data_IF_685797750099
#
_entry.id   IF_685797750099
#
_cell.length_a   1.000
_cell.length_b   1.000
_cell.length_c   1.000
_cell.angle_alpha   90.00
_cell.angle_beta   90.00
_cell.angle_gamma   90.00
#
_symmetry.space_group_name_H-M   'P 1'
#
loop_
_entity.id
_entity.type
_entity.pdbx_description
1 polymer ?
#
# COMPACT_ATOMS: atom_id res chain seq x y z
N UNK A 1 -6.92 -17.83 4.91
CA UNK A 1 -5.75 -18.35 3.85
C UNK A 1 -4.83 -17.09 4.31
N UNK A 2 -3.24 -18.22 3.82
CA UNK A 2 -2.54 -17.51 4.06
C UNK A 2 -1.66 -17.57 2.87
N UNK A 3 -0.83 -16.43 2.10
CA UNK A 3 -0.17 -16.48 1.37
C UNK A 3 0.75 -15.39 1.76
N UNK A 4 2.45 -15.87 1.08
CA UNK A 4 3.27 -15.27 1.54
C UNK A 4 4.42 -14.60 0.15
N UNK A 5 4.77 -13.88 -0.46
CA UNK A 5 6.04 -13.90 -0.90
C UNK A 5 7.45 -13.03 -0.24
N UNK A 6 8.15 -13.81 -0.95
CA UNK A 6 9.68 -13.11 -0.78
C UNK A 6 10.32 -12.58 -1.95
N UNK A 7 10.80 -11.67 -2.39
CA UNK A 7 12.11 -11.07 -3.08
C UNK A 7 13.18 -10.61 -2.69
N UNK A 8 14.29 -11.04 -3.84
CA UNK A 8 15.54 -10.25 -3.76
C UNK A 8 15.94 -9.81 -4.51
N UNK A 9 16.75 -8.76 -4.10
CA UNK A 9 16.75 -7.97 -5.19
C UNK A 9 18.55 -7.47 -4.85
N UNK A 10 18.94 -8.04 -6.30
CA UNK A 10 20.76 -7.31 -6.05
C UNK A 10 21.28 -6.34 -7.46
N UNK A 11 21.18 -5.69 -6.72
CA UNK A 11 21.30 -3.97 -7.57
C UNK A 11 22.62 -2.80 -7.38
N UNK A 12 23.13 -2.33 -8.00
CA UNK A 12 24.09 -1.53 -8.26
C UNK A 12 23.66 -0.53 -9.04
N UNK A 13 23.75 0.80 -8.21
CA UNK A 13 23.91 1.99 -8.98
C UNK A 13 25.22 2.90 -9.47
N UNK A 14 25.12 3.98 -10.30
CA UNK A 14 26.90 4.80 -10.47
C UNK A 14 25.88 5.84 -10.10
N UNK A 15 25.92 7.04 -9.70
CA UNK A 15 25.88 8.57 -9.34
C UNK A 15 27.08 9.24 -8.74
N UNK A 16 27.48 9.49 -10.84
CA UNK A 16 28.31 10.20 -11.13
C UNK A 16 28.46 11.83 -10.50
N UNK A 17 27.53 12.23 -9.92
CA UNK A 17 27.29 13.95 -9.16
C UNK A 17 26.73 13.69 -8.42
N UNK A 18 26.64 13.41 -7.51
CA UNK A 18 25.96 12.94 -6.04
C UNK A 18 26.22 12.15 -5.40
N UNK A 19 27.32 12.52 -4.88
CA UNK A 19 27.83 11.35 -3.85
C UNK A 19 26.73 10.99 -2.44
N UNK A 20 25.95 10.18 -2.48
CA UNK A 20 25.42 9.86 -1.16
C UNK A 20 26.35 8.56 -0.81
N UNK A 21 26.69 8.62 0.74
CA UNK A 21 27.54 8.00 0.94
C UNK A 21 27.54 6.51 0.77
N UNK A 22 28.29 5.99 -0.07
CA UNK A 22 28.45 4.18 0.31
C UNK A 22 27.59 3.73 -0.89
N UNK A 23 27.27 4.67 -2.10
CA UNK A 23 25.95 3.75 -3.23
C UNK A 23 26.33 3.53 -4.32
N UNK A 24 27.67 3.41 -4.73
CA UNK A 24 28.53 2.73 -6.29
C UNK A 24 28.71 1.29 -5.93
N UNK A 25 28.21 0.67 -4.99
CA UNK A 25 28.74 -0.51 -4.47
C UNK A 25 27.40 -1.91 -4.71
N UNK A 26 27.78 -2.99 -5.06
CA UNK A 26 26.43 -4.30 -5.14
C UNK A 26 25.98 -4.12 -3.74
N UNK A 27 24.61 -3.70 -3.94
CA UNK A 27 23.88 -4.50 -3.04
C UNK A 27 22.70 -5.40 -2.85
N UNK A 28 22.64 -5.81 -1.81
CA UNK A 28 21.93 -6.98 -1.97
C UNK A 28 20.41 -6.84 -0.04
N UNK A 29 19.36 -7.15 -0.87
CA UNK A 29 18.19 -6.56 -0.42
C UNK A 29 17.72 -7.95 0.06
N UNK A 30 16.40 -8.18 0.62
CA UNK A 30 14.84 -8.86 0.65
C UNK A 30 13.96 -7.83 1.23
N UNK A 31 13.09 -8.44 0.80
CA UNK A 31 11.22 -8.32 1.20
C UNK A 31 10.60 -9.20 1.34
N UNK A 32 10.33 -10.06 2.30
CA UNK A 32 9.33 -10.62 2.93
C UNK A 32 8.04 -10.29 3.02
N UNK A 33 6.55 -10.55 2.22
CA UNK A 33 5.29 -10.14 3.03
C UNK A 33 4.45 -11.67 3.22
N UNK A 34 3.73 -11.59 3.94
CA UNK A 34 2.72 -12.45 4.43
C UNK A 34 1.53 -12.01 4.53
N UNK A 35 0.13 -12.48 3.59
CA UNK A 35 -1.16 -11.80 3.64
C UNK A 35 -2.54 -12.82 4.25
N UNK A 36 -3.00 -12.75 5.44
CA UNK A 36 -3.35 -13.18 6.15
C UNK A 36 -5.14 -12.97 5.86
N UNK A 37 -5.60 -13.71 5.37
CA UNK A 37 -6.94 -13.78 5.01
C UNK A 37 -8.16 -14.42 6.05
N UNK A 38 -9.01 -13.68 6.54
CA UNK A 38 -10.09 -14.39 7.86
C UNK A 38 -11.02 -14.03 7.41
N UNK A 39 -12.14 -14.92 7.45
CA UNK A 39 -13.51 -14.64 7.22
C UNK A 39 -14.62 -15.08 8.55
N UNK A 40 -15.33 -14.40 8.98
CA UNK A 40 -16.35 -14.89 10.35
C UNK A 40 -18.01 -15.23 9.53
N UNK A 41 -18.00 -15.13 8.47
CA UNK A 41 -19.23 -14.70 7.63
C UNK A 41 -19.44 -15.60 6.58
N UNK A 42 -18.19 -15.74 5.93
CA UNK A 42 -17.76 -16.34 4.81
C UNK A 42 -17.86 -15.56 3.46
N UNK A 43 -18.66 -14.21 3.32
CA UNK A 43 -18.49 -13.10 2.50
C UNK A 43 -17.95 -11.78 3.26
N UNK A 44 -17.37 -11.55 4.08
CA UNK A 44 -16.34 -11.01 4.98
C UNK A 44 -14.96 -11.06 4.83
N UNK A 45 -13.93 -10.01 5.07
CA UNK A 45 -12.55 -10.91 4.91
C UNK A 45 -11.74 -9.34 6.08
N UNK A 46 -11.61 -9.93 6.96
CA UNK A 46 -10.38 -9.35 7.98
C UNK A 46 -9.18 -9.63 7.14
N UNK A 47 -8.31 -8.83 6.66
CA UNK A 47 -7.16 -9.03 6.17
C UNK A 47 -5.86 -8.09 6.80
N UNK A 48 -4.68 -8.86 7.42
CA UNK A 48 -3.76 -9.01 7.80
C UNK A 48 -2.30 -9.00 6.88
N UNK A 49 -1.35 -7.82 6.69
CA UNK A 49 -0.10 -8.07 6.22
C UNK A 49 0.82 -7.85 7.16
N UNK A 50 1.23 -8.80 6.96
CA UNK A 50 2.58 -9.06 7.94
C UNK A 50 4.28 -9.00 6.61
N UNK A 51 5.26 -7.46 7.42
CA UNK A 51 5.96 -7.81 6.28
C UNK A 51 7.21 -7.74 6.90
N UNK A 52 8.36 -8.08 6.53
CA UNK A 52 9.94 -7.83 7.18
C UNK A 52 10.80 -7.69 5.28
N UNK A 53 12.05 -6.94 6.40
CA UNK A 53 13.04 -6.71 5.32
C UNK A 53 14.05 -5.81 5.66
N UNK A 54 15.48 -5.80 4.93
CA UNK A 54 16.51 -5.42 5.00
C UNK A 54 16.41 -4.29 4.10
N UNK A 55 15.89 -3.63 3.75
CA UNK A 55 16.04 -2.74 2.79
C UNK A 55 16.45 -1.10 3.38
N UNK A 56 16.49 -0.87 3.88
CA UNK A 56 17.08 0.31 4.85
C UNK A 56 18.18 0.61 4.57
N UNK A 57 18.11 2.30 4.14
CA UNK A 57 19.23 3.62 3.58
C UNK A 57 19.94 2.51 2.37
N UNK A 58 19.40 1.73 2.22
CA UNK A 58 19.71 1.43 0.38
C UNK A 58 19.33 1.82 -0.57
N UNK A 59 20.42 2.17 -1.44
CA UNK A 59 20.40 3.66 -3.09
C UNK A 59 18.95 2.91 -3.71
N UNK A 60 18.56 1.74 -3.57
CA UNK A 60 17.08 1.62 -4.29
C UNK A 60 16.36 1.81 -3.85
N UNK A 61 15.92 2.02 -2.34
CA UNK A 61 15.18 2.43 -1.47
C UNK A 61 14.75 3.44 -1.02
N UNK A 62 15.87 4.59 -1.50
CA UNK A 62 15.50 6.14 -1.53
C UNK A 62 14.88 6.87 -2.45
N UNK A 63 14.06 7.81 -2.72
CA UNK A 63 13.54 8.52 -3.59
C UNK A 63 14.29 9.01 -4.12
N UNK A 64 15.48 8.56 -4.71
CA UNK A 64 16.18 9.64 -5.29
C UNK A 64 16.49 8.91 -6.72
N UNK A 65 16.52 9.97 -7.96
CA UNK A 65 16.44 9.36 -9.04
C UNK A 65 16.01 8.43 -9.95
N UNK A 66 14.51 8.19 -9.21
CA UNK A 66 13.67 7.28 -9.53
C UNK A 66 13.74 5.74 -9.47
N UNK A 67 15.35 5.56 -8.81
CA UNK A 67 15.69 4.51 -8.32
C UNK A 67 15.18 3.49 -7.34
N UNK A 68 13.87 3.99 -7.05
CA UNK A 68 13.23 3.60 -5.79
C UNK A 68 12.16 3.07 -6.36
N UNK A 69 12.79 1.32 -5.59
CA UNK A 69 11.96 -0.19 -6.19
C UNK A 69 10.95 -0.29 -5.52
N UNK A 70 9.78 -0.79 -5.99
CA UNK A 70 8.52 -0.59 -5.00
C UNK A 70 8.54 -1.80 -4.36
N UNK A 71 9.06 -2.42 -4.12
CA UNK A 71 9.88 -4.00 -3.76
C UNK A 71 11.08 -3.67 -2.02
N UNK A 72 11.61 -2.54 -2.32
CA UNK A 72 12.32 -2.06 -1.42
C UNK A 72 12.15 -1.96 0.03
N UNK A 73 11.12 -2.59 0.97
CA UNK A 73 10.91 -1.82 2.25
C UNK A 73 12.18 -2.38 3.18
N UNK A 74 12.48 -1.56 4.07
CA UNK A 74 12.66 -1.93 5.16
C UNK A 74 12.42 -1.70 6.60
N UNK A 75 12.86 -2.58 7.26
CA UNK A 75 12.03 -2.64 8.27
C UNK A 75 13.18 -3.05 9.55
N UNK A 76 14.58 -3.11 9.60
CA UNK A 76 15.48 -4.10 10.40
C UNK A 76 15.16 -4.98 10.57
N UNK A 77 14.70 -5.99 9.46
CA UNK A 77 14.63 -7.56 9.25
C UNK A 77 13.33 -7.66 10.91
N UNK A 78 12.62 -6.96 11.18
CA UNK A 78 11.33 -7.40 11.98
C UNK A 78 10.32 -7.71 11.51
N UNK A 79 9.63 -8.36 12.09
CA UNK A 79 8.50 -8.75 11.10
C UNK A 79 7.08 -7.67 12.26
N UNK A 80 6.48 -6.87 10.95
CA UNK A 80 5.59 -6.00 11.13
C UNK A 80 3.97 -6.37 10.61
N UNK A 81 3.43 -5.64 11.66
CA UNK A 81 1.85 -5.47 10.75
C UNK A 81 2.20 -4.60 10.07
N UNK A 82 2.44 -4.36 8.36
CA UNK A 82 2.10 -3.37 7.75
C UNK A 82 0.48 -2.92 7.34
N UNK A 83 -0.52 -3.91 7.16
CA UNK A 83 -1.60 -3.59 6.57
C UNK A 83 -2.27 -4.23 7.79
N UNK A 84 -3.93 -3.60 8.12
CA UNK A 84 -4.83 -4.41 8.77
C UNK A 84 -6.40 -3.57 8.56
N UNK A 85 -7.14 -4.40 7.79
CA UNK A 85 -8.56 -3.83 7.79
C UNK A 85 -9.81 -5.03 7.66
N UNK A 86 -10.86 -4.66 7.98
CA UNK A 86 -11.68 -5.50 7.76
C UNK A 86 -12.72 -4.58 6.93
N UNK A 87 -12.96 -5.82 5.65
CA UNK A 87 -13.98 -5.56 4.31
C UNK A 87 -15.73 -6.46 4.83
N UNK A 88 -16.57 -5.87 4.39
CA UNK A 88 -17.84 -6.83 4.55
C UNK A 88 -18.67 -6.00 3.63
N UNK A 89 -19.25 -7.29 2.71
CA UNK A 89 -20.21 -6.68 1.88
C UNK A 89 -22.07 -5.79 2.81
N UNK A 90 -23.04 -4.77 2.08
CA UNK A 90 -23.71 -4.69 2.69
C UNK A 90 -25.10 -5.00 1.44
N UNK A 91 -25.92 -5.83 1.05
CA UNK A 91 -26.39 -6.24 -0.30
C UNK A 91 -25.85 -6.65 -1.13
N UNK A 92 -26.13 -7.15 -2.29
CA UNK A 92 -25.42 -7.13 -3.63
C UNK A 92 -24.04 -6.33 -4.08
N UNK A 93 -24.26 -5.20 -4.40
CA UNK A 93 -23.26 -4.28 -4.60
C UNK A 93 -22.61 -3.17 -3.83
N UNK A 94 -22.79 -3.14 -2.48
CA UNK A 94 -21.99 -2.45 -1.47
C UNK A 94 -21.01 -3.26 -1.12
N UNK A 95 -19.99 -2.82 -0.55
CA UNK A 95 -18.45 -2.90 0.00
C UNK A 95 -18.05 -2.24 0.85
N UNK A 96 -18.25 -2.17 1.97
CA UNK A 96 -17.54 -1.62 2.90
C UNK A 96 -16.05 -1.69 3.85
N UNK A 97 -15.07 -1.07 4.27
CA UNK A 97 -13.86 -1.32 4.72
C UNK A 97 -13.91 -0.03 6.02
N UNK A 98 -13.27 -0.61 7.08
CA UNK A 98 -12.70 -0.21 7.97
C UNK A 98 -11.53 -0.79 8.67
N UNK A 99 -10.60 0.20 9.21
CA UNK A 99 -9.26 -0.26 9.60
C UNK A 99 -8.38 0.40 10.22
N UNK A 100 -7.36 0.40 11.27
CA UNK A 100 -6.21 1.00 11.73
C UNK A 100 -5.53 1.10 10.85
N UNK A 101 -4.99 0.46 9.58
CA UNK A 101 -3.56 0.28 9.22
C UNK A 101 -4.42 -0.04 7.39
N UNK A 102 -4.91 0.98 6.73
CA UNK A 102 -5.85 0.84 5.64
C UNK A 102 -5.18 1.98 4.44
N UNK A 103 -4.74 1.85 3.47
CA UNK A 103 -4.91 3.01 2.67
C UNK A 103 -5.73 3.41 1.40
N UNK A 104 -6.17 4.76 0.87
CA UNK A 104 -7.01 5.07 0.11
C UNK A 104 -7.43 4.03 -0.84
N UNK A 105 -6.34 3.69 -1.65
CA UNK A 105 -6.33 2.66 -3.12
C UNK A 105 -6.91 1.33 -3.01
N UNK A 106 -6.79 0.83 -1.69
CA UNK A 106 -7.69 -0.37 -1.44
C UNK A 106 -8.82 -0.30 -1.32
N UNK A 107 -9.56 0.97 -1.23
CA UNK A 107 -10.92 0.85 -0.87
C UNK A 107 -11.60 1.40 -2.02
N UNK A 108 -11.15 1.75 -3.38
CA UNK A 108 -11.59 1.90 -4.94
C UNK A 108 -12.27 0.97 -5.46
N UNK A 109 -13.41 1.42 -5.92
CA UNK A 109 -14.22 0.55 -6.71
C UNK A 109 -13.38 -0.78 -8.05
N UNK A 110 -12.66 0.38 -7.97
CA UNK A 110 -11.97 0.49 -9.93
C UNK A 110 -10.64 0.30 -9.27
N UNK A 111 -9.81 -0.70 -9.83
CA UNK A 111 -8.52 -0.41 -10.04
C UNK A 111 -7.86 -0.60 -11.27
N UNK A 112 -7.32 1.00 -11.74
CA UNK A 112 -6.82 1.71 -12.87
C UNK A 112 -5.81 0.95 -13.43
N UNK A 113 -4.63 -0.20 -13.19
CA UNK A 113 -3.90 -0.90 -13.97
C UNK A 113 -3.81 -1.48 -13.11
N UNK A 114 -3.60 -2.94 -13.95
CA UNK A 114 -3.36 -4.41 -13.20
C UNK A 114 -1.89 -5.05 -13.86
N UNK A 115 -0.78 -3.91 -13.79
CA UNK A 115 0.44 -4.11 -14.15
C UNK A 115 1.21 -3.56 -13.03
N UNK A 116 2.30 -4.08 -12.27
CA UNK A 116 3.25 -4.06 -11.54
C UNK A 116 4.51 -3.69 -11.72
N UNK A 117 4.33 -2.25 -11.51
CA UNK A 117 5.92 -1.07 -11.89
C UNK A 117 7.00 -1.99 -11.05
N UNK A 118 7.95 -2.36 -11.32
CA UNK A 118 9.41 -1.99 -10.72
C UNK A 118 9.75 -0.97 -9.81
N UNK A 119 9.29 0.40 -10.40
CA UNK A 119 9.75 1.61 -9.62
C UNK A 119 8.71 2.17 -8.79
N UNK A 120 8.78 2.37 -7.31
CA UNK A 120 8.01 3.07 -6.32
C UNK A 120 6.87 3.76 -6.80
N UNK A 121 7.22 4.97 -8.00
CA UNK A 121 6.33 6.10 -8.14
C UNK A 121 5.68 5.61 -9.17
N UNK A 122 5.61 4.93 -10.03
CA UNK A 122 4.96 3.98 -10.93
C UNK A 122 3.74 3.50 -10.53
N UNK A 123 3.61 3.02 -8.92
CA UNK A 123 2.85 1.91 -8.33
C UNK A 123 1.14 3.11 -7.90
N UNK A 124 -0.02 2.43 -7.35
CA UNK A 124 -1.09 3.33 -6.90
C UNK A 124 -0.37 3.70 -5.35
N UNK A 125 -0.06 3.11 -4.60
CA UNK A 125 0.40 3.80 -3.63
C UNK A 125 1.98 4.61 -3.62
N UNK A 126 2.76 4.86 -4.64
CA UNK A 126 3.81 5.87 -5.23
C UNK A 126 2.92 7.39 -5.82
N UNK A 127 2.02 7.20 -6.65
CA UNK A 127 1.06 8.12 -6.89
C UNK A 127 0.12 8.63 -5.67
N UNK A 128 0.33 9.45 -4.67
CA UNK A 128 -0.41 9.46 -3.89
C UNK A 128 -1.37 10.67 -3.78
N UNK A 129 -1.24 11.67 -5.15
CA UNK A 129 -1.97 12.86 -5.57
C UNK A 129 -3.01 12.44 -6.30
N UNK A 130 -3.14 11.15 -7.45
CA UNK A 130 -4.42 10.61 -7.27
C UNK A 130 -5.16 9.48 -6.49
N UNK A 131 -4.22 8.71 -5.77
CA UNK A 131 -5.26 7.71 -5.36
C UNK A 131 -5.04 7.93 -3.62
N UNK A 132 -4.39 8.49 -3.22
CA UNK A 132 -4.21 9.12 -1.77
C UNK A 132 -3.20 8.14 -1.07
N UNK A 133 -2.29 8.36 -0.73
CA UNK A 133 -0.89 7.32 0.05
C UNK A 133 -0.45 7.25 1.36
N UNK A 134 -1.73 7.07 2.09
CA UNK A 134 -1.63 6.84 3.44
C UNK A 134 -1.90 5.49 4.10
N UNK A 135 -1.40 4.97 4.39
CA UNK A 135 -1.67 3.79 5.44
C UNK A 135 -1.52 4.34 7.13
N UNK A 136 -2.49 4.35 7.60
CA UNK A 136 -3.32 4.78 8.89
C UNK A 136 -4.76 4.35 9.28
N UNK A 137 -5.80 4.48 10.14
CA UNK A 137 -6.77 4.15 10.28
C UNK A 137 -7.56 5.09 9.49
N UNK A 138 -9.17 4.27 8.95
CA UNK A 138 -9.45 4.84 7.81
C UNK A 138 -10.96 4.01 7.47
N UNK A 139 -11.98 4.53 6.40
CA UNK A 139 -12.84 4.07 6.59
C UNK A 139 -13.41 4.02 5.05
N UNK A 140 -13.88 3.51 4.24
CA UNK A 140 -14.33 3.78 2.69
C UNK A 140 -15.99 2.57 2.84
N UNK A 141 -16.30 2.97 1.16
CA UNK A 141 -17.37 2.41 0.83
C UNK A 141 -17.24 2.72 -0.47
N UNK A 142 -17.81 1.25 -1.39
CA UNK A 142 -17.38 1.11 -2.50
C UNK A 142 -18.88 0.56 -3.36
N UNK A 143 -19.23 1.15 -4.40
CA UNK A 143 -20.48 0.31 -4.85
C UNK A 143 -19.95 0.02 -6.11
N UNK A 144 -20.66 -1.44 -6.74
CA UNK A 144 -20.34 -1.55 -8.23
C UNK A 144 -21.32 -2.13 -8.44
N UNK A 145 -22.16 -1.69 -9.75
CA UNK A 145 -23.48 -1.86 -9.97
C UNK A 145 -23.03 -3.44 -11.45
N UNK A 146 -24.17 -4.00 -11.81
CA UNK A 146 -23.89 -5.07 -12.53
C UNK A 146 -23.52 -4.57 -14.48
N UNK A 147 -24.20 -3.43 -14.51
CA UNK A 147 -23.80 -2.39 -15.97
C UNK A 147 -22.29 -1.80 -16.16
N UNK A 148 -21.00 -2.40 -15.24
CA UNK A 148 -20.23 -1.22 -14.77
C UNK A 148 -19.85 -0.31 -14.30
N UNK A 149 -20.86 0.94 -14.08
CA UNK A 149 -20.29 1.58 -13.19
C UNK A 149 -20.51 1.52 -11.51
N UNK A 150 -19.48 2.17 -11.51
CA UNK A 150 -18.87 2.03 -9.91
C UNK A 150 -18.49 3.54 -9.35
N UNK A 151 -19.00 3.43 -7.97
CA UNK A 151 -18.21 4.86 -6.97
C UNK A 151 -17.70 3.96 -6.27
N UNK A 152 -16.88 4.96 -5.53
CA UNK A 152 -16.56 4.40 -4.36
C UNK A 152 -15.78 6.28 -3.53
N UNK A 153 -16.07 6.26 -2.36
CA UNK A 153 -15.71 7.22 -1.24
C UNK A 153 -15.07 6.51 -0.20
N UNK A 154 -13.70 7.45 0.17
CA UNK A 154 -12.60 6.63 1.57
C UNK A 154 -12.38 8.17 1.95
N UNK A 155 -11.74 7.90 3.69
CA UNK A 155 -11.28 8.69 4.20
C UNK A 155 -10.13 7.57 4.97
N UNK A 156 -8.74 8.50 4.99
CA UNK A 156 -7.75 8.00 6.28
C UNK A 156 -7.12 8.87 7.13
N UNK A 157 -6.95 8.99 8.11
CA UNK A 157 -6.63 9.61 8.78
C UNK A 157 -5.72 9.61 10.20
N UNK A 158 -4.76 10.33 10.80
CA UNK A 158 -3.53 10.03 11.74
C UNK A 158 -4.48 9.38 12.75
N UNK A 159 -3.94 8.47 13.47
CA UNK A 159 -4.47 7.61 14.56
C UNK A 159 -4.47 8.69 16.18
N UNK A 160 -3.83 10.17 16.10
CA UNK A 160 -3.51 10.88 16.88
C UNK A 160 -4.63 12.02 16.86
N UNK A 161 -5.94 12.02 17.10
CA UNK A 161 -6.74 12.76 16.62
C UNK A 161 -7.43 12.43 15.17
N UNK A 162 -8.30 11.76 15.24
CA UNK A 162 -8.88 11.26 14.09
C UNK A 162 -8.99 12.61 13.48
N UNK A 163 -9.61 12.81 12.25
CA UNK A 163 -10.52 14.15 11.17
C UNK A 163 -10.14 15.75 12.13
N UNK A 164 -9.10 16.00 12.44
CA UNK A 164 -8.34 17.12 13.50
C UNK A 164 -7.48 17.62 12.11
N UNK A 165 -7.33 19.00 12.55
CA UNK A 165 -5.99 19.64 11.96
C UNK A 165 -4.63 19.13 12.05
N UNK A 166 -4.81 18.81 13.63
CA UNK A 166 -3.50 18.34 13.90
C UNK A 166 -3.04 17.31 13.22
N UNK A 167 -3.86 16.35 12.11
CA UNK A 167 -3.33 15.25 11.82
C UNK A 167 -3.79 15.11 9.81
N UNK A 168 -2.85 14.60 9.12
CA UNK A 168 -2.84 14.76 7.71
C UNK A 168 -4.38 13.72 7.84
N UNK A 169 -5.00 14.10 6.96
CA UNK A 169 -6.25 13.40 6.48
C UNK A 169 -6.10 13.29 4.73
N UNK A 170 -6.69 12.35 4.58
CA UNK A 170 -6.76 11.72 2.89
C UNK A 170 -8.36 11.51 2.81
N UNK A 171 -8.77 12.19 2.12
CA UNK A 171 -10.19 11.88 1.31
C UNK A 171 -10.09 11.64 -0.56
N UNK A 172 -10.68 10.41 -0.79
CA UNK A 172 -10.73 9.87 -2.05
C UNK A 172 -11.84 9.30 -2.31
N UNK A 173 -12.12 10.18 -3.90
CA UNK A 173 -13.43 9.75 -3.81
C UNK A 173 -13.24 9.05 -5.64
N UNK A 174 -13.36 8.06 -6.32
CA UNK A 174 -13.62 7.43 -7.54
C UNK A 174 -14.82 7.37 -8.37
N UNK A 175 -14.82 7.54 -9.62
CA UNK A 175 -16.14 7.17 -10.24
C UNK A 175 -15.67 6.24 -11.46
N UNK A 176 -16.02 4.81 -11.85
CA UNK A 176 -15.76 4.26 -12.65
C UNK A 176 -17.10 3.96 -13.77
N UNK A 177 -16.29 3.62 -15.08
CA UNK A 177 -17.35 2.84 -16.02
C UNK A 177 -16.89 2.30 -16.65
#
# INVERSE_FOLDING_TARGET
>A
TLDGKAVFALMATDHSKVKTDGTDSLEAAYQYTMNLNSSFSGDDNLYVRLRSGNGESRSFTTKTFGTYLSMGSGNTDILKVDKMWYTFPVGEDNTFYVGPKIENYYMHATTPSIYKPVTKQFTLGGNGAAYGASTKTGAGWAYNADNGFAISSNVVSGNNGLLTDAQPTSWATQVGI
#
